data_IF_069864874761
#
_entry.id   IF_069864874761
#
_cell.length_a   1.000
_cell.length_b   1.000
_cell.length_c   1.000
_cell.angle_alpha   90.00
_cell.angle_beta   90.00
_cell.angle_gamma   90.00
#
_symmetry.space_group_name_H-M   'P 1'
#
loop_
_entity.id
_entity.type
_entity.pdbx_description
1 polymer ?
#
# COMPACT_ATOMS: atom_id res chain seq x y z
N UNK A 1 -32.73 -35.53 42.64
CA UNK A 1 -33.22 -33.86 42.28
C UNK A 1 -32.65 -33.95 40.88
N UNK A 2 -32.87 -34.05 39.57
CA UNK A 2 -31.93 -33.92 38.61
C UNK A 2 -32.35 -32.38 37.54
N UNK A 3 -31.35 -31.26 37.78
CA UNK A 3 -31.56 -30.23 37.41
C UNK A 3 -31.57 -30.18 35.94
N UNK A 4 -32.20 -30.01 34.45
CA UNK A 4 -32.21 -29.93 32.95
C UNK A 4 -31.61 -29.15 33.06
N UNK A 5 -30.51 -29.06 32.40
CA UNK A 5 -29.56 -28.19 31.65
C UNK A 5 -30.34 -27.13 31.18
N UNK A 6 -30.29 -25.99 31.19
CA UNK A 6 -31.17 -24.95 30.70
C UNK A 6 -30.83 -24.29 28.95
N UNK A 7 -31.06 -25.38 27.95
CA UNK A 7 -30.32 -25.32 26.31
C UNK A 7 -30.40 -23.90 26.07
N UNK A 8 -31.34 -23.09 26.42
CA UNK A 8 -31.60 -21.76 26.08
C UNK A 8 -30.49 -20.90 26.32
N UNK A 9 -29.45 -20.74 27.51
CA UNK A 9 -28.46 -20.25 27.72
C UNK A 9 -27.77 -20.71 27.02
N UNK A 10 -26.97 -21.90 26.66
CA UNK A 10 -25.91 -22.43 25.62
C UNK A 10 -26.58 -22.02 24.37
N UNK A 11 -27.39 -22.02 23.73
CA UNK A 11 -26.84 -21.43 22.81
C UNK A 11 -26.90 -19.86 22.60
N UNK A 12 -27.83 -19.25 23.17
CA UNK A 12 -27.04 -17.87 23.46
C UNK A 12 -25.57 -17.67 23.54
N UNK A 13 -24.95 -18.32 24.34
CA UNK A 13 -22.90 -18.20 23.92
C UNK A 13 -22.76 -18.47 23.18
N UNK A 14 -23.08 -19.62 21.97
CA UNK A 14 -22.45 -20.08 21.07
C UNK A 14 -23.38 -19.02 19.67
N UNK A 15 -24.12 -18.29 20.31
CA UNK A 15 -24.23 -16.85 18.93
C UNK A 15 -23.67 -15.82 19.17
N UNK A 16 -23.15 -15.25 20.59
CA UNK A 16 -22.48 -14.73 20.92
C UNK A 16 -20.70 -14.23 20.48
N UNK A 17 -20.15 -15.59 20.65
CA UNK A 17 -18.99 -15.90 20.29
C UNK A 17 -19.11 -16.24 18.86
N UNK A 18 -19.79 -16.56 17.80
CA UNK A 18 -19.62 -16.30 16.47
C UNK A 18 -20.03 -15.09 16.28
N UNK A 19 -20.58 -14.14 16.50
CA UNK A 19 -20.56 -12.57 16.51
C UNK A 19 -18.89 -12.08 16.91
N UNK A 20 -18.17 -12.35 17.82
CA UNK A 20 -17.25 -11.79 18.13
C UNK A 20 -15.89 -12.41 17.19
N UNK A 21 -15.90 -13.65 16.58
CA UNK A 21 -15.26 -14.12 15.67
C UNK A 21 -15.40 -13.32 14.09
N UNK A 22 -16.43 -13.17 13.98
CA UNK A 22 -16.49 -12.35 12.17
C UNK A 22 -16.27 -10.74 12.60
N UNK A 23 -16.11 -10.11 13.25
CA UNK A 23 -15.53 -8.98 14.13
C UNK A 23 -14.11 -8.69 13.95
N UNK A 24 -13.89 -9.96 14.82
CA UNK A 24 -12.41 -10.17 15.27
C UNK A 24 -11.43 -10.24 13.56
N UNK A 25 -12.07 -11.33 12.67
CA UNK A 25 -11.75 -11.22 11.49
C UNK A 25 -11.87 -9.95 10.30
N UNK A 26 -12.39 -9.10 11.00
CA UNK A 26 -12.77 -7.94 9.74
C UNK A 26 -11.93 -6.81 10.54
N UNK A 27 -11.62 -6.93 12.06
CA UNK A 27 -10.32 -6.15 12.67
C UNK A 27 -8.78 -5.56 12.27
N UNK A 28 -8.96 -7.28 11.85
CA UNK A 28 -7.42 -7.54 11.22
C UNK A 28 -7.27 -7.10 9.86
N UNK A 29 -7.86 -6.51 9.06
CA UNK A 29 -7.56 -5.35 8.07
C UNK A 29 -7.84 -4.38 7.85
N UNK A 30 -6.99 -3.83 8.87
CA UNK A 30 -6.42 -2.54 9.03
C UNK A 30 -4.84 -2.60 8.43
N UNK A 31 -5.02 -2.80 7.09
CA UNK A 31 -3.84 -2.53 6.33
C UNK A 31 -2.42 -2.04 7.02
N UNK A 32 -1.66 -2.89 7.47
CA UNK A 32 -0.36 -2.63 8.40
C UNK A 32 0.41 -2.25 7.76
N UNK A 33 1.19 -0.96 7.06
CA UNK A 33 2.28 -0.74 6.24
C UNK A 33 3.12 -1.58 6.18
N UNK A 34 3.58 -2.13 5.20
CA UNK A 34 4.80 -3.56 5.62
C UNK A 34 6.27 -2.59 4.86
N UNK A 35 7.02 -2.53 5.45
CA UNK A 35 8.31 -1.73 5.11
C UNK A 35 9.01 -2.82 4.27
N UNK A 36 9.75 -2.14 3.18
CA UNK A 36 10.26 -2.24 1.89
C UNK A 36 11.22 -3.46 2.47
N UNK A 37 11.88 -3.77 3.48
CA UNK A 37 12.55 -4.47 4.44
C UNK A 37 12.16 -5.67 5.03
N UNK A 38 11.05 -5.67 5.09
CA UNK A 38 9.90 -6.91 5.20
C UNK A 38 9.70 -7.18 3.60
N UNK A 39 9.07 -6.12 2.76
CA UNK A 39 8.73 -7.06 1.84
C UNK A 39 9.33 -7.75 1.02
N UNK A 40 10.74 -7.68 0.58
CA UNK A 40 11.98 -8.28 0.31
C UNK A 40 12.25 -9.81 0.64
N UNK A 41 11.43 -10.11 1.79
CA UNK A 41 10.99 -11.62 2.61
C UNK A 41 10.20 -12.13 2.56
N UNK A 42 9.04 -11.14 2.21
CA UNK A 42 7.55 -11.57 1.28
C UNK A 42 7.32 -12.33 0.12
N UNK A 43 6.34 -13.36 0.29
CA UNK A 43 5.91 -14.26 -0.44
C UNK A 43 5.05 -13.11 -1.82
N UNK A 44 4.93 -13.06 -2.92
CA UNK A 44 4.07 -12.41 -4.53
C UNK A 44 3.00 -12.26 -3.69
N UNK A 45 2.37 -10.97 -3.59
CA UNK A 45 0.89 -10.82 -3.27
C UNK A 45 0.72 -9.25 -3.46
N UNK A 46 -0.59 -9.14 -3.19
CA UNK A 46 -1.10 -7.18 -2.73
C UNK A 46 0.10 -6.64 -1.86
N UNK A 47 0.57 -5.50 -1.50
CA UNK A 47 0.75 -5.16 -0.15
C UNK A 47 0.56 -3.33 -0.39
N UNK A 48 0.70 -2.80 0.88
CA UNK A 48 0.89 -1.57 1.43
C UNK A 48 2.45 -1.36 1.29
N UNK A 49 3.30 -0.93 0.74
CA UNK A 49 4.52 -0.54 0.99
C UNK A 49 4.49 0.24 1.41
N UNK A 50 5.76 0.87 2.46
CA UNK A 50 6.02 2.00 2.67
C UNK A 50 7.39 1.98 2.45
N UNK A 51 8.37 3.05 2.18
CA UNK A 51 10.29 3.06 1.77
C UNK A 51 10.17 4.27 1.37
N UNK A 52 11.59 4.79 1.42
CA UNK A 52 12.15 6.35 1.11
C UNK A 52 12.49 5.80 -0.45
N UNK A 53 12.08 6.64 -1.28
CA UNK A 53 12.46 7.29 -2.64
C UNK A 53 13.99 7.49 -2.81
N UNK A 54 14.83 6.44 -3.33
CA UNK A 54 16.54 7.05 -3.17
C UNK A 54 17.18 7.72 -4.51
N UNK A 55 15.90 6.87 -5.70
CA UNK A 55 16.22 6.99 -6.85
C UNK A 55 15.13 6.71 -7.89
N UNK A 56 14.75 7.21 -8.93
CA UNK A 56 13.76 7.27 -10.17
C UNK A 56 14.66 7.46 -11.46
N UNK A 57 13.37 6.43 -12.32
CA UNK A 57 14.24 6.59 -13.64
C UNK A 57 12.63 6.26 -14.61
N UNK A 58 12.50 7.32 -15.76
CA UNK A 58 11.70 6.96 -16.41
C UNK A 58 12.14 5.95 -17.71
N UNK A 59 11.49 4.82 -18.48
CA UNK A 59 11.21 3.93 -19.23
C UNK A 59 10.47 4.08 -20.22
N UNK A 60 11.28 5.07 -21.01
CA UNK A 60 10.27 5.47 -22.50
C UNK A 60 9.19 4.03 -23.13
N UNK A 61 10.70 3.63 -23.10
CA UNK A 61 9.79 2.00 -23.87
C UNK A 61 8.88 1.45 -23.22
N UNK A 62 9.17 1.05 -22.07
CA UNK A 62 8.17 -0.09 -21.48
C UNK A 62 6.80 0.99 -20.82
N UNK A 63 7.39 2.55 -21.10
CA UNK A 63 5.63 3.76 -20.10
C UNK A 63 5.97 3.23 -19.00
N UNK A 64 6.87 3.03 -18.16
CA UNK A 64 7.05 2.71 -16.67
C UNK A 64 7.72 4.10 -16.20
N UNK A 65 7.50 4.59 -15.15
CA UNK A 65 8.15 4.89 -14.02
C UNK A 65 8.66 3.97 -13.32
N UNK A 66 10.44 3.68 -12.88
CA UNK A 66 10.54 2.65 -12.02
C UNK A 66 11.31 3.84 -11.30
N UNK A 67 10.67 3.51 -9.84
CA UNK A 67 11.11 3.94 -8.18
C UNK A 67 11.94 3.04 -7.91
N UNK A 68 12.78 3.64 -7.07
CA UNK A 68 13.70 2.42 -6.40
C UNK A 68 13.44 3.22 -4.57
N UNK A 69 12.51 1.86 -4.15
CA UNK A 69 12.57 2.40 -2.56
C UNK A 69 13.30 1.27 -1.80
N UNK A 70 13.21 2.70 -0.68
CA UNK A 70 14.62 1.72 0.28
C UNK A 70 14.08 1.31 1.47
N UNK A 71 14.00 0.26 2.13
CA UNK A 71 13.91 0.34 3.37
C UNK A 71 14.84 1.04 5.07
N UNK A 72 13.97 0.56 6.12
CA UNK A 72 15.16 0.83 6.78
C UNK A 72 16.50 0.09 7.23
N UNK A 73 16.74 -1.34 6.59
CA UNK A 73 17.39 -2.13 6.97
C UNK A 73 18.47 -2.01 5.66
N UNK A 74 18.22 -1.19 4.87
CA UNK A 74 19.06 -0.50 3.49
C UNK A 74 18.50 -1.27 1.93
N UNK A 75 17.88 -2.46 2.24
CA UNK A 75 17.17 -2.98 1.50
C UNK A 75 16.60 -2.20 0.47
N UNK A 76 16.53 -2.74 -0.80
CA UNK A 76 16.20 -1.40 -2.45
C UNK A 76 15.78 -2.44 -2.68
N UNK A 77 14.09 -1.73 -3.40
CA UNK A 77 13.53 -2.54 -4.49
C UNK A 77 13.15 -1.86 -5.85
N UNK A 78 13.17 -2.16 -7.02
CA UNK A 78 11.87 -1.79 -7.92
C UNK A 78 10.78 -1.42 -7.66
N UNK A 79 10.30 -0.70 -8.04
CA UNK A 79 8.42 -0.49 -7.92
C UNK A 79 7.94 0.15 -9.30
N UNK A 80 7.39 -0.26 -10.12
CA UNK A 80 7.45 0.25 -11.36
C UNK A 80 6.07 0.46 -11.30
N UNK A 81 5.71 2.19 -11.82
CA UNK A 81 4.92 2.88 -11.26
C UNK A 81 4.31 3.15 -13.06
N UNK A 82 2.48 2.61 -13.79
CA UNK A 82 2.39 2.98 -15.27
C UNK A 82 2.45 4.68 -15.25
N UNK A 83 2.96 4.75 -16.53
CA UNK A 83 3.22 6.46 -17.01
C UNK A 83 1.40 6.78 -17.19
N UNK A 84 0.45 6.16 -17.60
CA UNK A 84 -0.39 6.31 -17.54
C UNK A 84 -1.40 6.64 -16.39
N UNK A 85 -0.77 5.86 -15.86
CA UNK A 85 -1.69 5.98 -13.57
C UNK A 85 -1.24 7.74 -13.70
N UNK A 86 0.34 8.09 -13.82
CA UNK A 86 0.70 8.88 -13.08
C UNK A 86 0.08 9.99 -14.13
N UNK A 87 -0.18 10.00 -15.38
CA UNK A 87 -0.12 11.30 -16.28
C UNK A 87 -2.01 11.59 -15.96
N UNK A 88 -2.51 10.48 -15.90
CA UNK A 88 -4.12 10.83 -15.41
C UNK A 88 -4.32 11.45 -13.65
N UNK A 89 -3.45 11.12 -12.94
CA UNK A 89 -3.66 11.30 -11.38
C UNK A 89 -2.79 12.39 -10.95
N UNK A 90 -1.74 12.82 -12.20
CA UNK A 90 -0.88 13.72 -11.13
C UNK A 90 -0.51 14.94 -12.50
N UNK A 91 -1.13 14.58 -13.90
CA UNK A 91 -0.86 15.45 -14.68
C UNK A 91 0.59 14.97 -15.34
N UNK A 92 0.82 15.49 -16.52
CA UNK A 92 1.75 15.05 -17.73
C UNK A 92 3.24 14.78 -16.55
N UNK A 93 3.86 13.54 -17.02
CA UNK A 93 4.89 13.23 -16.27
C UNK A 93 6.07 14.26 -16.40
N UNK A 94 6.53 15.09 -17.15
CA UNK A 94 7.22 15.99 -17.26
C UNK A 94 7.55 17.13 -16.70
N UNK A 95 6.17 17.40 -16.15
CA UNK A 95 5.98 18.10 -14.73
C UNK A 95 5.91 18.04 -13.29
N UNK A 96 5.42 16.43 -13.47
CA UNK A 96 5.35 15.75 -11.61
C UNK A 96 7.22 16.05 -11.48
N UNK A 97 7.09 16.02 -10.17
CA UNK A 97 8.64 16.25 -9.62
C UNK A 97 8.50 15.30 -8.32
N UNK A 98 9.01 14.06 -8.60
CA UNK A 98 9.67 12.94 -7.51
C UNK A 98 10.79 13.52 -6.84
N UNK A 99 10.67 13.91 -5.27
CA UNK A 99 11.31 14.28 -4.31
C UNK A 99 11.91 13.06 -3.35
N UNK A 100 13.13 12.92 -3.50
CA UNK A 100 13.35 12.03 -2.26
C UNK A 100 12.90 12.08 -0.62
N UNK A 101 12.72 11.03 -0.47
CA UNK A 101 12.06 10.60 0.90
C UNK A 101 11.08 9.62 0.82
N UNK A 102 10.33 9.73 1.92
CA UNK A 102 8.98 8.68 2.75
C UNK A 102 8.12 8.72 1.21
N UNK A 103 7.54 7.47 0.78
CA UNK A 103 6.93 6.87 -0.04
C UNK A 103 5.92 5.60 0.33
N UNK A 104 4.62 6.10 0.44
CA UNK A 104 3.70 4.93 0.23
C UNK A 104 2.78 4.79 -0.96
N UNK A 105 2.82 3.02 -1.09
CA UNK A 105 2.79 2.64 -2.36
C UNK A 105 1.37 1.54 -1.96
N UNK A 106 0.59 1.40 -2.95
CA UNK A 106 0.05 0.04 -2.61
C UNK A 106 0.18 -0.57 -4.35
N UNK A 107 0.38 -1.85 -4.13
CA UNK A 107 1.10 -2.58 -5.34
C UNK A 107 0.90 -4.06 -5.03
N UNK A 108 1.00 -4.91 -6.17
CA UNK A 108 1.12 -6.17 -6.43
C UNK A 108 2.65 -6.68 -6.30
N UNK A 109 3.47 -7.38 -5.46
CA UNK A 109 4.75 -7.32 -5.38
C UNK A 109 5.06 -8.96 -6.18
N UNK A 110 5.82 -9.04 -6.96
CA UNK A 110 6.10 -10.75 -7.48
C UNK A 110 7.13 -11.25 -7.17
N UNK A 111 8.00 -11.18 -5.64
CA UNK A 111 8.86 -11.47 -5.57
C UNK A 111 10.38 -10.85 -5.80
N UNK A 112 10.38 -9.86 -6.94
CA UNK A 112 11.42 -9.03 -7.45
C UNK A 112 10.98 -7.43 -7.28
N UNK A 113 10.08 -6.99 -8.22
CA UNK A 113 9.10 -5.79 -8.63
C UNK A 113 8.02 -5.67 -7.71
N UNK A 114 7.82 -4.31 -7.45
CA UNK A 114 6.53 -4.07 -6.91
C UNK A 114 5.61 -3.34 -8.08
N UNK A 115 4.67 -4.12 -8.26
CA UNK A 115 3.99 -3.50 -9.51
C UNK A 115 3.19 -2.41 -9.10
N UNK A 116 3.34 -1.18 -9.17
CA UNK A 116 2.19 -0.31 -8.32
C UNK A 116 0.83 0.09 -8.79
N UNK A 117 0.01 -0.25 -7.99
CA UNK A 117 -1.41 0.26 -8.52
C UNK A 117 -1.87 1.38 -7.63
N UNK A 118 -1.15 1.85 -6.90
CA UNK A 118 -1.86 3.05 -6.28
C UNK A 118 -0.95 3.82 -5.56
N UNK A 119 -0.27 5.24 -5.22
CA UNK A 119 0.50 5.70 -4.70
C UNK A 119 -0.50 6.84 -3.84
N UNK A 120 0.02 6.57 -2.34
CA UNK A 120 -1.36 7.07 -1.18
C UNK A 120 -0.22 8.74 -0.81
N UNK A 121 0.87 8.31 -0.72
CA UNK A 121 2.03 9.40 -0.07
C UNK A 121 3.19 9.63 -0.58
N UNK A 122 3.73 10.84 -1.29
CA UNK A 122 5.21 11.11 -1.48
C UNK A 122 5.46 11.58 -3.15
N UNK A 123 4.24 12.20 -3.70
CA UNK A 123 4.52 13.19 -4.86
C UNK A 123 4.23 14.41 -4.35
N UNK A 124 5.03 15.11 -4.10
CA UNK A 124 5.14 16.40 -3.75
C UNK A 124 6.17 17.07 -4.02
N UNK A 125 6.47 18.41 -4.95
CA UNK A 125 6.76 19.59 -4.93
C UNK A 125 6.47 20.35 -6.49
N UNK A 126 5.44 20.16 -6.73
CA UNK A 126 5.20 21.17 -8.34
C UNK A 126 3.72 21.63 -8.02
N UNK A 127 2.91 21.42 -7.72
CA UNK A 127 1.53 22.99 -7.77
C UNK A 127 1.97 23.86 -7.10
N UNK A 128 2.65 24.72 -7.36
CA UNK A 128 2.66 26.11 -7.68
C UNK A 128 1.88 26.03 -8.76
N UNK A 129 0.17 26.03 -8.30
CA UNK A 129 -0.71 26.62 -9.82
C UNK A 129 0.00 28.08 -9.72
N UNK A 130 0.32 28.36 -11.02
CA UNK A 130 0.44 30.06 -11.12
C UNK A 130 -0.41 30.52 -10.87
N UNK A 131 -0.44 32.01 -9.70
CA UNK A 131 -1.40 32.49 -9.03
C UNK A 131 -2.04 33.40 -9.97
N UNK A 132 -3.41 32.98 -9.94
CA UNK A 132 -4.04 33.22 -11.21
C UNK A 132 -4.94 34.28 -10.43
N UNK A 133 -4.35 35.26 -9.99
CA UNK A 133 -5.17 36.85 -9.60
C UNK A 133 -4.33 37.62 -10.31
N UNK A 134 -4.64 37.69 -12.08
CA UNK A 134 -6.16 39.14 -11.99
C UNK A 134 -5.80 40.29 -12.44
#
# INVERSE_FOLDING_TARGET
MKTKPNVRYLLMSVSLLALFAVVGFYAGASSSYTDVSDLVKSRPGTYLVRGDVVKWTVTPDRQLLVLYLKGKDGSTIEADVPVSYIEKKYGPLSQVIITNGEMVVKGYWDGKVLHVEEILKGCHSAYEQPAVNS
#
